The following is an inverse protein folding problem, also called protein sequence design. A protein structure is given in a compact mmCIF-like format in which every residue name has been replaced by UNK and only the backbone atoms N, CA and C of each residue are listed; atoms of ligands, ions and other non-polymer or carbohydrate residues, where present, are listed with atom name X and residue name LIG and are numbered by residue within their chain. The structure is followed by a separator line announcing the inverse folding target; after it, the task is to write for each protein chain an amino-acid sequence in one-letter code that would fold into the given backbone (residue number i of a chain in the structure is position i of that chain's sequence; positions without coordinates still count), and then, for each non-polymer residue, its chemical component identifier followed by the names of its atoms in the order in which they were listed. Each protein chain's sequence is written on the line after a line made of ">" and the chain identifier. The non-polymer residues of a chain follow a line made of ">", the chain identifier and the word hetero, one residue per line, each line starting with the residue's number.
data_IF_232809642928
#
_entry.id   IF_232809642928
#
_cell.length_a   1.000
_cell.length_b   1.000
_cell.length_c   1.000
_cell.angle_alpha   90.00
_cell.angle_beta   90.00
_cell.angle_gamma   90.00
#
_symmetry.space_group_name_H-M   'P 1'
#
loop_
_entity.id
_entity.type
_entity.pdbx_description
1 polymer ?
#
# COMPACT_ATOMS: atom_id res chain seq x y z
N UNK A 1 11.70 -4.67 15.04
CA UNK A 1 11.91 -3.33 14.87
C UNK A 1 12.63 -2.90 13.91
N UNK A 2 14.20 -3.56 13.42
CA UNK A 2 15.18 -3.45 12.75
C UNK A 2 14.80 -3.24 11.36
N UNK A 3 14.44 -4.36 10.75
CA UNK A 3 14.03 -4.54 9.52
C UNK A 3 12.81 -3.19 9.04
N UNK A 4 11.82 -2.79 9.67
CA UNK A 4 10.99 -1.89 9.64
C UNK A 4 11.69 -0.62 9.35
N UNK A 5 13.26 -0.29 9.89
CA UNK A 5 13.89 1.29 9.53
C UNK A 5 14.66 0.83 8.75
N UNK A 6 14.93 0.02 8.52
CA UNK A 6 16.26 -0.66 6.72
C UNK A 6 15.22 -0.54 5.93
N UNK A 7 14.21 -0.95 5.41
CA UNK A 7 13.18 -0.75 5.13
C UNK A 7 12.90 0.55 4.93
N UNK A 8 13.08 1.22 5.63
CA UNK A 8 12.53 3.11 5.22
C UNK A 8 13.82 3.66 4.63
N UNK A 9 15.22 3.57 4.91
CA UNK A 9 16.28 3.91 4.53
C UNK A 9 16.59 3.61 3.11
N UNK A 10 15.66 2.19 2.76
CA UNK A 10 15.77 2.35 2.09
C UNK A 10 14.94 2.09 0.84
N UNK A 11 13.95 2.67 0.75
CA UNK A 11 12.49 3.43 0.61
C UNK A 11 13.11 4.76 0.27
N UNK A 12 13.29 5.34 1.03
CA UNK A 12 13.90 7.01 0.97
C UNK A 12 15.60 7.07 0.03
N UNK A 13 16.38 6.23 0.22
CA UNK A 13 17.42 5.68 -1.29
C UNK A 13 17.12 5.35 -2.59
N UNK A 14 15.63 5.17 -2.57
CA UNK A 14 15.00 4.76 -3.89
C UNK A 14 15.46 3.43 -4.35
N UNK A 15 15.87 2.39 -3.27
CA UNK A 15 16.39 1.23 -3.20
C UNK A 15 15.28 0.08 -3.21
N UNK A 16 14.46 0.63 -2.58
CA UNK A 16 12.99 -0.06 -2.56
C UNK A 16 11.79 0.59 -3.17
N UNK A 17 11.32 0.57 -3.82
CA UNK A 17 10.26 0.75 -4.20
C UNK A 17 8.94 0.22 -4.22
N UNK A 18 7.80 1.52 -3.56
CA UNK A 18 6.47 1.04 -3.07
C UNK A 18 5.40 0.87 -4.58
N UNK A 19 4.85 -0.17 -4.85
CA UNK A 19 4.30 0.05 -5.93
C UNK A 19 3.09 0.10 -5.47
N UNK A 20 2.28 1.07 -5.18
CA UNK A 20 0.98 1.89 -5.10
C UNK A 20 -0.14 1.44 -5.99
N UNK A 21 -1.24 0.69 -6.14
CA UNK A 21 -1.75 0.43 -7.09
C UNK A 21 -3.28 1.25 -7.13
N UNK A 22 -3.46 1.18 -6.12
CA UNK A 22 -4.73 2.13 -6.02
C UNK A 22 -5.13 3.13 -4.24
N UNK A 23 -5.97 3.74 -4.22
CA UNK A 23 -6.28 4.35 -3.24
C UNK A 23 -7.93 4.58 -3.09
N UNK A 24 -8.38 4.38 -2.12
CA UNK A 24 -9.87 4.84 -1.80
C UNK A 24 -9.55 5.42 -0.63
N UNK A 25 -11.31 6.41 -0.48
CA UNK A 25 -11.13 6.89 1.22
C UNK A 25 -11.43 5.65 2.05
N UNK A 26 -10.95 5.90 3.20
CA UNK A 26 -11.76 5.14 4.46
C UNK A 26 -13.20 4.79 4.10
N UNK A 27 -14.07 5.76 3.94
CA UNK A 27 -15.00 5.69 4.01
C UNK A 27 -15.49 4.40 3.12
N UNK A 28 -15.00 4.08 1.80
CA UNK A 28 -14.48 3.06 0.88
C UNK A 28 -13.48 1.85 1.37
N UNK A 29 -13.66 2.18 2.72
CA UNK A 29 -12.69 0.17 3.10
C UNK A 29 -13.30 -1.01 2.71
N UNK A 30 -14.64 -1.08 2.49
CA UNK A 30 -15.10 -2.29 1.86
C UNK A 30 -15.05 -2.68 0.60
N UNK A 31 -14.64 -1.70 -0.65
CA UNK A 31 -14.71 -1.89 -1.72
C UNK A 31 -13.25 -2.19 -1.85
N UNK A 32 -12.37 -1.20 -1.26
CA UNK A 32 -10.97 -1.74 -1.16
C UNK A 32 -10.50 -3.10 -0.92
N UNK A 33 -11.78 -3.68 0.24
CA UNK A 33 -11.37 -5.25 0.51
C UNK A 33 -11.74 -6.16 -0.95
N UNK A 34 -13.17 -5.82 -1.38
CA UNK A 34 -13.54 -6.37 -2.58
C UNK A 34 -12.36 -6.63 -3.64
N UNK A 35 -11.73 -5.48 -3.68
CA UNK A 35 -10.60 -5.16 -4.89
C UNK A 35 -9.61 -6.06 -5.04
N UNK A 36 -9.28 -6.46 -3.33
CA UNK A 36 -8.37 -7.45 -2.89
C UNK A 36 -8.71 -8.72 -3.26
N UNK A 37 -10.03 -9.42 -2.56
CA UNK A 37 -10.38 -10.34 -3.44
C UNK A 37 -10.37 -11.22 -4.19
N UNK A 38 -10.47 -9.72 -5.13
CA UNK A 38 -10.53 -10.56 -6.67
C UNK A 38 -9.13 -11.00 -7.30
N UNK A 39 -7.91 -10.87 -6.95
CA UNK A 39 -6.90 -11.32 -6.65
C UNK A 39 -6.06 -10.97 -8.24
N UNK A 40 -6.97 -9.61 -8.87
CA UNK A 40 -5.88 -9.18 -9.90
C UNK A 40 -5.05 -7.46 -9.47
N UNK A 41 -4.92 -7.48 -8.41
CA UNK A 41 -4.35 -6.35 -7.71
C UNK A 41 -3.28 -6.64 -7.45
N UNK A 42 -2.15 -6.34 -8.20
CA UNK A 42 -0.42 -6.46 -8.15
C UNK A 42 -0.04 -4.86 -7.88
N UNK A 43 0.75 -4.63 -6.05
CA UNK A 43 1.28 -3.88 -5.08
C UNK A 43 0.27 -3.77 -3.87
N UNK A 44 0.26 -2.50 -3.46
CA UNK A 44 -0.69 -2.10 -2.26
C UNK A 44 -1.24 -1.43 -2.34
N UNK A 45 -2.46 -1.49 -1.98
CA UNK A 45 -3.97 -0.96 -1.59
C UNK A 45 -3.69 -0.13 -0.33
N UNK A 46 -3.87 1.58 -0.40
CA UNK A 46 -4.11 2.76 0.23
C UNK A 46 -5.18 3.18 0.77
N UNK A 47 -5.35 3.18 2.63
CA UNK A 47 -7.06 3.81 2.67
C UNK A 47 -6.17 5.52 2.74
N UNK A 48 -7.03 6.30 2.02
CA UNK A 48 -6.65 8.22 2.63
C UNK A 48 -7.99 8.60 3.35
N UNK A 49 -7.35 9.51 4.20
CA UNK A 49 -7.80 9.87 5.59
C UNK A 49 -8.01 11.00 5.78
N UNK A 50 -8.70 11.70 5.37
CA UNK A 50 -9.10 13.26 5.49
C UNK A 50 -9.12 13.92 7.06
#
# INVERSE_FOLDING_TARGET
>A
GSILKQCASWIDEGKLKIHLSQTFPLQDAAVAHQAIETGSTTGKIALLID
#
